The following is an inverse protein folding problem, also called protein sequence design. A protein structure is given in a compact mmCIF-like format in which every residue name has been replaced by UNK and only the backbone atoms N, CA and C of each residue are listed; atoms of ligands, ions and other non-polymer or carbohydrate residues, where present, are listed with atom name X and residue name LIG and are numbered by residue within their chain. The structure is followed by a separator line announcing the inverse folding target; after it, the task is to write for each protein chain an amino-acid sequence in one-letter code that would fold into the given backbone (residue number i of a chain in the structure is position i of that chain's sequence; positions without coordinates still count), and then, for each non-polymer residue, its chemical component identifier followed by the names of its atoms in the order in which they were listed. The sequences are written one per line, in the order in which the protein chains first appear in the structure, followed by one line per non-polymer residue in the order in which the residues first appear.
data_IF_509845063851
#
_entry.id   IF_509845063851
#
_cell.length_a   1.000
_cell.length_b   1.000
_cell.length_c   1.000
_cell.angle_alpha   90.00
_cell.angle_beta   90.00
_cell.angle_gamma   90.00
#
_symmetry.space_group_name_H-M   'P 1'
#
loop_
_entity.id
_entity.type
_entity.pdbx_description
1 polymer ?
#
# COMPACT_ATOMS: atom_id res chain seq x y z
N UNK A 1 -27.25 -30.51 16.80
CA UNK A 1 -26.74 -29.99 15.96
C UNK A 1 -25.41 -30.19 15.37
N UNK A 2 -25.52 -30.99 13.61
CA UNK A 2 -24.34 -31.30 13.29
C UNK A 2 -22.92 -30.62 13.40
N UNK A 3 -21.67 -31.52 13.58
CA UNK A 3 -20.52 -30.28 13.21
C UNK A 3 -21.21 -29.55 11.82
N UNK A 4 -21.21 -29.81 10.71
CA UNK A 4 -21.22 -29.22 9.69
C UNK A 4 -22.14 -27.76 9.86
N UNK A 5 -23.33 -27.80 10.83
CA UNK A 5 -24.25 -27.27 10.91
C UNK A 5 -23.70 -26.02 12.44
N UNK A 6 -22.57 -26.07 12.81
CA UNK A 6 -21.54 -25.23 13.85
C UNK A 6 -20.70 -24.60 12.68
N UNK A 7 -20.06 -25.50 11.68
CA UNK A 7 -19.22 -24.75 10.62
C UNK A 7 -19.54 -23.50 9.69
N UNK A 8 -21.11 -23.62 9.52
CA UNK A 8 -21.84 -23.08 8.62
C UNK A 8 -21.86 -21.44 9.44
N UNK A 9 -22.80 -21.75 10.26
CA UNK A 9 -23.31 -20.84 11.60
C UNK A 9 -21.97 -19.71 11.93
N UNK A 10 -20.49 -20.72 11.53
CA UNK A 10 -19.28 -19.53 11.80
C UNK A 10 -18.76 -19.17 10.95
N UNK A 11 -18.90 -19.33 9.80
CA UNK A 11 -19.09 -18.84 8.20
C UNK A 11 -19.76 -17.46 8.71
N UNK A 12 -21.13 -18.04 8.10
CA UNK A 12 -22.22 -16.81 7.94
C UNK A 12 -22.00 -15.99 8.73
N UNK A 13 -21.90 -16.15 10.03
CA UNK A 13 -21.11 -14.81 10.85
C UNK A 13 -20.29 -14.45 10.75
N UNK A 14 -19.09 -14.70 10.30
CA UNK A 14 -17.76 -14.42 9.73
C UNK A 14 -17.82 -13.12 8.54
N UNK A 15 -18.95 -13.47 6.98
CA UNK A 15 -19.16 -13.21 6.35
C UNK A 15 -20.18 -11.90 6.74
N UNK A 16 -21.23 -12.13 7.46
CA UNK A 16 -21.96 -11.26 7.98
C UNK A 16 -21.12 -9.73 8.51
N UNK A 17 -20.25 -10.42 9.21
CA UNK A 17 -19.43 -9.34 9.69
C UNK A 17 -18.75 -8.38 8.75
N UNK A 18 -18.19 -9.37 8.13
CA UNK A 18 -17.16 -8.52 6.94
C UNK A 18 -18.00 -7.40 5.96
N UNK A 19 -19.21 -7.79 5.60
CA UNK A 19 -19.96 -7.15 4.88
C UNK A 19 -20.36 -5.48 5.44
N UNK A 20 -20.69 -6.09 6.85
CA UNK A 20 -20.77 -4.75 7.50
C UNK A 20 -20.09 -3.88 7.86
N UNK A 21 -18.66 -4.17 7.97
CA UNK A 21 -17.46 -3.91 8.02
C UNK A 21 -16.83 -2.63 7.08
N UNK A 22 -17.79 -3.71 5.46
CA UNK A 22 -17.21 -2.96 4.36
C UNK A 22 -18.23 -1.60 4.03
N UNK A 23 -19.57 -1.94 4.55
CA UNK A 23 -20.75 -1.05 4.63
C UNK A 23 -20.16 0.12 5.23
N UNK A 24 -19.60 0.12 6.66
CA UNK A 24 -19.05 1.04 7.33
C UNK A 24 -18.07 1.47 6.90
N UNK A 25 -17.21 1.16 6.20
CA UNK A 25 -15.94 1.98 6.02
C UNK A 25 -16.08 2.76 4.29
N UNK A 26 -17.05 2.03 3.49
CA UNK A 26 -17.76 2.93 2.28
C UNK A 26 -18.71 4.22 2.65
N UNK A 27 -19.52 3.77 3.95
CA UNK A 27 -19.99 5.19 4.72
C UNK A 27 -19.62 6.26 5.05
N UNK A 28 -18.14 6.03 5.83
CA UNK A 28 -16.84 6.83 6.06
C UNK A 28 -16.48 7.12 4.93
N UNK A 29 -15.87 7.07 3.80
CA UNK A 29 -15.45 7.37 2.68
C UNK A 29 -16.33 8.74 1.67
N UNK A 30 -17.62 7.95 1.74
CA UNK A 30 -18.66 9.07 1.09
C UNK A 30 -18.81 10.16 1.74
N UNK A 31 -18.93 10.07 3.13
CA UNK A 31 -19.22 10.92 4.20
C UNK A 31 -17.90 11.88 4.16
N UNK A 32 -16.93 11.32 3.70
CA UNK A 32 -15.49 12.19 3.69
C UNK A 32 -14.99 13.13 2.37
N UNK A 33 -16.26 12.55 1.46
CA UNK A 33 -15.77 13.02 0.26
C UNK A 33 -15.76 13.94 -0.29
N UNK A 34 -15.50 14.81 -1.11
CA UNK A 34 -15.74 16.02 -1.49
C UNK A 34 -16.08 16.18 -3.12
N UNK A 35 -16.07 15.02 -3.77
CA UNK A 35 -16.35 15.27 -5.11
C UNK A 35 -18.23 14.23 -4.48
N UNK A 36 -18.87 14.89 -5.28
CA UNK A 36 -20.55 14.39 -5.04
C UNK A 36 -20.70 13.17 -5.87
N UNK A 37 -19.90 12.59 -7.24
CA UNK A 37 -20.06 11.93 -7.83
C UNK A 37 -19.27 10.76 -7.30
N UNK A 38 -17.88 10.81 -6.67
CA UNK A 38 -17.48 9.63 -6.33
C UNK A 38 -18.22 9.52 -4.52
N UNK A 39 -18.50 10.45 -4.02
CA UNK A 39 -19.47 9.92 -3.15
C UNK A 39 -20.18 9.37 -3.40
N UNK A 40 -21.11 9.45 -4.16
CA UNK A 40 -22.15 8.39 -5.05
C UNK A 40 -21.70 7.42 -5.15
N UNK A 41 -20.27 7.29 -5.41
CA UNK A 41 -20.21 5.58 -5.85
C UNK A 41 -19.85 4.68 -4.90
N UNK A 42 -19.59 5.57 -3.60
CA UNK A 42 -19.06 4.89 -2.12
C UNK A 42 -20.36 4.92 -1.79
N UNK A 43 -21.30 5.24 -2.09
CA UNK A 43 -22.85 5.18 -1.31
C UNK A 43 -23.58 4.01 -2.34
N UNK A 44 -23.60 4.00 -3.16
CA UNK A 44 -23.74 2.69 -3.86
C UNK A 44 -23.23 1.12 -3.24
N UNK A 45 -21.47 0.93 -3.11
CA UNK A 45 -20.98 0.18 -3.02
C UNK A 45 -21.66 -0.20 -1.62
N UNK A 46 -21.39 1.07 -0.40
CA UNK A 46 -22.06 0.64 0.92
C UNK A 46 -23.51 0.20 0.84
N UNK A 47 -24.28 0.34 0.15
CA UNK A 47 -25.49 -0.55 -0.41
C UNK A 47 -25.55 -1.43 -0.93
N UNK A 48 -24.59 -2.29 -1.65
CA UNK A 48 -24.50 -3.37 -1.95
C UNK A 48 -23.87 -4.21 -0.76
N UNK A 49 -23.17 -4.10 -0.44
CA UNK A 49 -22.58 -4.53 1.05
C UNK A 49 -23.75 -4.59 2.21
N UNK A 50 -24.36 -3.54 2.33
CA UNK A 50 -25.80 -4.04 3.73
C UNK A 50 -26.48 -4.83 2.67
N UNK A 51 -26.49 -5.37 1.55
CA UNK A 51 -27.90 -6.43 0.24
C UNK A 51 -27.15 -7.49 0.56
N UNK A 52 -25.62 -7.83 0.78
CA UNK A 52 -24.81 -9.07 0.84
C UNK A 52 -25.06 -9.40 2.38
N UNK A 53 -24.97 -8.50 3.66
CA UNK A 53 -25.30 -8.06 5.02
C UNK A 53 -26.48 -8.95 5.20
N UNK A 54 -27.19 -8.33 4.00
CA UNK A 54 -28.76 -8.96 4.92
C UNK A 54 -29.14 -11.02 4.32
N UNK A 55 -28.28 -10.77 3.06
CA UNK A 55 -28.42 -12.32 2.87
C UNK A 55 -27.79 -13.36 3.54
N UNK A 56 -26.75 -13.06 4.36
CA UNK A 56 -25.84 -13.53 5.37
C UNK A 56 -26.86 -13.87 6.42
N UNK A 57 -27.65 -12.52 7.07
CA UNK A 57 -28.33 -12.48 7.87
C UNK A 57 -30.07 -13.12 7.95
N UNK A 58 -30.28 -13.34 7.02
CA UNK A 58 -31.45 -14.36 6.38
C UNK A 58 -31.46 -16.05 6.66
N UNK A 59 -29.97 -15.94 5.98
CA UNK A 59 -29.09 -17.25 6.37
C UNK A 59 -29.23 -18.02 7.56
N UNK A 60 -28.66 -16.74 8.52
CA UNK A 60 -28.59 -17.00 10.09
C UNK A 60 -30.15 -17.17 10.70
N UNK A 61 -30.72 -16.18 10.51
CA UNK A 61 -32.67 -16.64 11.03
C UNK A 61 -32.93 -17.78 10.71
N UNK A 62 -32.69 -18.31 9.08
CA UNK A 62 -33.67 -19.65 8.97
C UNK A 62 -32.76 -20.52 9.73
N UNK A 63 -31.79 -20.16 10.31
CA UNK A 63 -31.13 -21.99 11.15
C UNK A 63 -31.59 -20.85 12.98
N UNK A 64 -32.81 -20.20 13.01
CA UNK A 64 -33.16 -19.70 14.19
C UNK A 64 -32.04 -19.12 15.64
N UNK A 65 -30.66 -18.27 14.41
CA UNK A 65 -29.87 -17.24 15.56
C UNK A 65 -30.08 -16.04 14.45
N UNK A 66 -30.82 -15.48 15.72
CA UNK A 66 -30.45 -13.81 15.59
C UNK A 66 -29.42 -12.93 15.49
N UNK A 67 -28.75 -12.59 14.75
CA UNK A 67 -27.28 -12.22 14.30
C UNK A 67 -27.63 -10.90 15.13
N UNK A 68 -26.90 -10.34 16.17
CA UNK A 68 -26.96 -8.81 16.68
C UNK A 68 -25.98 -7.92 15.88
N UNK A 69 -26.14 -7.02 15.50
CA UNK A 69 -25.51 -6.19 15.28
C UNK A 69 -24.34 -6.08 15.66
N UNK A 70 -22.96 -6.32 14.64
CA UNK A 70 -21.46 -6.66 15.37
C UNK A 70 -20.82 -5.41 15.39
N UNK A 71 -20.62 -5.61 16.24
CA UNK A 71 -19.41 -4.21 16.81
C UNK A 71 -18.14 -3.73 15.17
N UNK A 72 -17.97 -3.19 14.63
CA UNK A 72 -17.15 -2.89 13.95
C UNK A 72 -16.10 -3.73 13.91
N UNK A 73 -15.03 -4.19 13.44
CA UNK A 73 -14.15 -4.73 13.69
C UNK A 73 -12.39 -3.94 13.78
N UNK A 74 -11.42 -3.99 14.81
CA UNK A 74 -10.34 -3.36 14.99
C UNK A 74 -10.04 -2.99 14.13
N UNK A 75 -9.62 -3.31 12.82
CA UNK A 75 -9.26 -2.86 11.24
C UNK A 75 -9.98 -1.61 10.30
N UNK A 76 -11.47 -2.28 10.74
CA UNK A 76 -12.57 -1.18 10.31
C UNK A 76 -12.42 0.44 11.43
N UNK A 77 -12.07 0.22 12.16
CA UNK A 77 -12.24 1.09 13.47
C UNK A 77 -11.08 2.47 13.12
N UNK A 78 -9.74 1.38 13.00
CA UNK A 78 -8.79 2.12 12.76
C UNK A 78 -8.49 2.69 11.23
N UNK A 79 -9.32 2.05 10.76
CA UNK A 79 -8.79 2.61 8.97
C UNK A 79 -10.32 3.85 8.92
N UNK A 80 -11.37 4.10 9.53
CA UNK A 80 -12.19 5.24 9.81
C UNK A 80 -11.59 6.34 10.04
N UNK A 81 -10.85 5.94 11.25
CA UNK A 81 -10.02 6.95 12.34
C UNK A 81 -9.19 7.56 11.18
N UNK A 82 -8.12 6.73 10.07
CA UNK A 82 -7.72 7.39 9.35
C UNK A 82 -8.06 7.86 8.34
N UNK A 83 -9.23 7.90 7.56
CA UNK A 83 -10.42 8.21 6.54
C UNK A 83 -10.47 9.64 7.45
N UNK A 84 -10.81 10.19 8.26
CA UNK A 84 -11.47 11.05 8.96
C UNK A 84 -10.43 12.22 9.49
N UNK A 85 -8.97 11.39 9.63
CA UNK A 85 -7.94 12.45 9.79
C UNK A 85 -7.06 13.15 8.98
N UNK A 86 -7.06 11.85 8.17
CA UNK A 86 -6.32 12.27 6.80
C UNK A 86 -6.96 12.10 5.88
N UNK A 87 -8.31 11.68 5.22
CA UNK A 87 -9.26 12.14 4.16
C UNK A 87 -9.62 10.95 3.29
N UNK A 88 -10.13 10.33 2.60
CA UNK A 88 -10.50 9.22 1.76
C UNK A 88 -9.30 8.62 0.88
N UNK A 89 -8.53 10.19 0.36
CA UNK A 89 -7.31 9.50 -0.27
C UNK A 89 -6.25 8.37 0.13
N UNK A 90 -6.29 8.87 1.51
CA UNK A 90 -5.01 8.32 2.58
C UNK A 90 -5.05 6.69 2.15
N UNK A 91 -6.14 6.39 2.39
CA UNK A 91 -7.07 5.19 3.06
C UNK A 91 -7.32 4.07 1.17
N UNK A 92 -7.71 4.53 0.22
CA UNK A 92 -8.52 3.97 -0.55
C UNK A 92 -7.35 3.07 -1.34
N UNK A 93 -5.99 3.81 -1.54
CA UNK A 93 -4.95 2.16 -2.26
C UNK A 93 -4.83 1.27 -1.65
N UNK A 94 -5.48 1.45 0.18
CA UNK A 94 -5.37 0.56 1.10
C UNK A 94 -6.37 -0.60 0.90
N UNK A 95 -7.42 0.06 0.71
CA UNK A 95 -9.06 -0.39 0.67
C UNK A 95 -8.90 -1.31 -0.70
N UNK A 96 -8.66 -0.52 -1.83
CA UNK A 96 -8.11 -1.28 -2.98
C UNK A 96 -7.55 -2.48 -3.27
N UNK A 97 -6.67 -2.43 -2.72
CA UNK A 97 -5.81 -3.83 -2.06
C UNK A 97 -6.04 -4.72 -1.56
N UNK A 98 -7.20 -4.44 -0.40
CA UNK A 98 -7.51 -5.35 -0.01
C UNK A 98 -9.10 -5.93 -0.33
N UNK A 99 -9.60 -5.39 -1.12
CA UNK A 99 -10.90 -5.61 -1.56
C UNK A 99 -10.17 -6.60 -3.09
N UNK A 100 -8.81 -6.58 -3.49
CA UNK A 100 -8.55 -7.18 -4.80
C UNK A 100 -7.94 -8.54 -4.02
N UNK A 101 -7.70 -8.36 -2.76
CA UNK A 101 -6.73 -9.58 -2.53
C UNK A 101 -7.88 -10.39 -1.74
N UNK A 102 -9.25 -10.06 -1.79
CA UNK A 102 -10.97 -10.76 -0.78
C UNK A 102 -11.97 -11.06 -2.59
N UNK A 103 -11.46 -10.83 -3.70
CA UNK A 103 -12.08 -11.08 -4.70
C UNK A 103 -12.70 -11.99 -4.90
N UNK A 104 -12.04 -13.18 -4.95
CA UNK A 104 -12.27 -14.56 -4.82
C UNK A 104 -12.93 -15.14 -3.45
N UNK A 105 -13.23 -14.34 -2.40
CA UNK A 105 -13.59 -15.06 -1.06
C UNK A 105 -14.94 -15.58 -1.20
N UNK A 106 -15.70 -15.27 -1.77
CA UNK A 106 -17.16 -16.60 -2.12
C UNK A 106 -16.69 -17.08 -3.08
N UNK A 107 -15.86 -17.75 -4.36
CA UNK A 107 -15.33 -18.61 -5.49
C UNK A 107 -15.75 -19.92 -4.97
N UNK A 108 -15.27 -19.81 -3.81
CA UNK A 108 -15.53 -21.46 -3.37
C UNK A 108 -16.76 -22.16 -2.18
N UNK A 109 -17.98 -20.86 -2.25
CA UNK A 109 -18.72 -21.26 -1.36
C UNK A 109 -19.95 -21.63 -1.92
N UNK A 110 -20.78 -22.78 -1.87
CA UNK A 110 -21.97 -23.33 -2.52
C UNK A 110 -23.29 -22.48 -2.13
N UNK A 111 -23.25 -21.24 -1.09
CA UNK A 111 -24.14 -20.62 -0.79
C UNK A 111 -24.43 -19.12 -1.12
N UNK A 112 -22.73 -18.57 -2.05
CA UNK A 112 -22.88 -17.59 -2.88
C UNK A 112 -23.00 -16.84 -4.51
N UNK A 113 -24.03 -17.79 -4.65
CA UNK A 113 -24.53 -17.32 -6.03
C UNK A 113 -24.38 -15.71 -6.35
N UNK A 114 -24.00 -15.42 -7.34
CA UNK A 114 -23.92 -13.99 -7.66
C UNK A 114 -22.83 -12.32 -6.84
N UNK A 115 -22.77 -13.17 -5.50
CA UNK A 115 -22.07 -12.30 -4.94
C UNK A 115 -20.71 -12.50 -5.42
N UNK A 116 -20.08 -13.48 -5.59
CA UNK A 116 -18.57 -13.20 -6.33
C UNK A 116 -18.78 -12.45 -7.81
N UNK A 117 -19.73 -11.94 -8.43
CA UNK A 117 -19.27 -10.92 -9.33
C UNK A 117 -19.49 -10.06 -8.89
N UNK A 118 -20.37 -9.59 -8.02
CA UNK A 118 -20.34 -8.17 -7.47
C UNK A 118 -19.12 -7.86 -6.51
N UNK A 119 -18.33 -8.67 -6.23
CA UNK A 119 -17.13 -8.80 -5.33
C UNK A 119 -16.23 -8.11 -6.40
N UNK A 120 -15.89 -9.03 -7.56
CA UNK A 120 -14.96 -8.21 -8.57
C UNK A 120 -15.35 -6.63 -9.19
N UNK A 121 -16.75 -6.47 -9.43
CA UNK A 121 -17.22 -5.59 -9.79
C UNK A 121 -16.79 -4.14 -8.68
N UNK A 122 -16.88 -4.55 -7.16
CA UNK A 122 -16.78 -3.85 -6.03
C UNK A 122 -14.50 -3.32 -6.26
N UNK A 123 -14.11 -4.52 -6.31
CA UNK A 123 -12.48 -4.37 -5.97
C UNK A 123 -11.74 -3.36 -7.63
N UNK A 124 -12.39 -3.70 -8.59
CA UNK A 124 -12.49 -2.49 -9.99
C UNK A 124 -12.72 -1.18 -9.50
N UNK A 125 -14.42 -1.08 -8.88
CA UNK A 125 -14.66 0.18 -8.64
C UNK A 125 -13.85 0.87 -7.82
N UNK A 126 -13.21 0.78 -6.92
CA UNK A 126 -12.53 0.83 -5.45
C UNK A 126 -10.76 1.10 -6.26
N UNK A 127 -10.28 0.11 -6.73
CA UNK A 127 -9.10 0.40 -7.77
C UNK A 127 -9.18 1.99 -8.65
N UNK A 128 -10.63 1.94 -9.30
CA UNK A 128 -10.41 3.36 -10.47
C UNK A 128 -10.29 4.58 -9.53
N UNK A 129 -11.30 4.30 -8.13
CA UNK A 129 -11.40 5.40 -7.60
C UNK A 129 -10.01 5.85 -6.59
N UNK A 130 -9.40 4.98 -6.30
CA UNK A 130 -8.04 5.10 -5.18
C UNK A 130 -6.90 5.99 -6.75
N UNK A 131 -6.79 5.72 -8.18
CA UNK A 131 -6.25 6.41 -8.73
C UNK A 131 -6.36 7.51 -9.16
N UNK A 132 -7.53 8.43 -8.73
CA UNK A 132 -7.86 9.83 -9.24
C UNK A 132 -7.86 10.49 -10.28
N UNK A 133 -8.23 9.71 -11.56
CA UNK A 133 -8.85 10.54 -12.83
C UNK A 133 -10.19 11.52 -12.58
N UNK A 134 -10.33 12.32 -13.60
CA UNK A 134 -10.94 13.47 -13.71
C UNK A 134 -12.18 14.14 -13.20
N UNK A 135 -12.66 15.37 -13.28
CA UNK A 135 -13.71 15.50 -12.92
C UNK A 135 -15.21 15.13 -13.64
N UNK A 136 -14.97 13.90 -14.45
CA UNK A 136 -15.92 13.94 -15.46
C UNK A 136 -16.76 12.38 -15.09
N UNK A 137 -16.93 12.01 -13.86
CA UNK A 137 -16.98 10.71 -13.57
C UNK A 137 -16.87 9.48 -13.94
N UNK A 138 -17.44 8.36 -13.51
CA UNK A 138 -16.43 7.13 -13.98
C UNK A 138 -17.82 6.26 -14.97
N UNK A 139 -16.65 6.27 -15.77
CA UNK A 139 -17.30 6.00 -17.18
C UNK A 139 -16.79 4.45 -17.50
N UNK A 140 -17.46 3.32 -18.04
CA UNK A 140 -17.16 2.08 -18.26
C UNK A 140 -15.75 1.44 -19.09
N UNK A 141 -15.52 2.82 -19.92
CA UNK A 141 -14.10 2.98 -20.06
C UNK A 141 -12.80 3.25 -19.29
N UNK A 142 -13.20 3.49 -18.45
CA UNK A 142 -11.69 3.51 -16.95
C UNK A 142 -12.34 2.38 -16.63
N UNK A 143 -12.79 1.46 -16.29
CA UNK A 143 -13.38 0.30 -15.63
C UNK A 143 -12.63 -0.42 -16.61
N UNK A 144 -12.32 -0.44 -17.81
CA UNK A 144 -11.20 -1.01 -18.12
C UNK A 144 -9.79 -1.07 -18.79
N UNK A 145 -10.22 0.53 -18.32
CA UNK A 145 -8.34 0.70 -18.46
C UNK A 145 -7.99 0.34 -16.86
N UNK A 146 -8.52 -0.03 -16.09
CA UNK A 146 -8.33 0.08 -14.36
C UNK A 146 -8.08 -2.09 -14.50
N UNK A 147 -8.36 -2.54 -15.26
CA UNK A 147 -7.99 -3.83 -15.55
C UNK A 147 -6.79 -4.68 -16.26
N UNK A 148 -6.30 -3.52 -17.14
CA UNK A 148 -5.25 -3.67 -17.73
C UNK A 148 -4.04 -3.47 -17.40
N UNK A 149 -3.95 -2.66 -15.86
CA UNK A 149 -2.32 -1.80 -15.53
C UNK A 149 -1.87 -2.49 -14.29
N UNK A 150 -1.69 -3.54 -14.09
CA UNK A 150 -1.73 -4.14 -12.72
C UNK A 150 -1.10 -3.87 -11.57
N UNK A 151 0.14 -3.32 -11.93
CA UNK A 151 1.12 -2.92 -11.07
C UNK A 151 1.84 -1.46 -11.04
N UNK A 152 1.48 -0.25 -10.10
CA UNK A 152 1.91 0.99 -10.54
C UNK A 152 1.97 1.96 -8.87
N UNK A 153 0.75 2.67 -8.85
CA UNK A 153 1.07 3.83 -7.99
C UNK A 153 0.72 3.63 -6.71
N UNK A 154 -0.19 3.57 -6.27
CA UNK A 154 -0.73 3.69 -4.85
C UNK A 154 -0.45 2.88 -3.48
N UNK A 155 -0.45 1.87 -3.99
CA UNK A 155 -0.50 1.10 -2.83
C UNK A 155 1.15 0.65 -2.62
N UNK A 156 1.68 1.96 -3.49
CA UNK A 156 3.36 1.50 -3.06
C UNK A 156 4.10 2.54 -2.56
N UNK A 157 2.91 4.01 -2.49
CA UNK A 157 3.56 5.06 -1.78
C UNK A 157 3.12 4.58 0.17
N UNK A 158 1.91 4.23 0.48
CA UNK A 158 1.95 3.94 1.68
C UNK A 158 2.95 2.94 2.18
N UNK A 159 3.34 1.51 1.53
CA UNK A 159 4.31 0.57 2.10
C UNK A 159 5.89 1.69 1.72
N UNK A 160 5.94 2.34 0.99
CA UNK A 160 7.24 2.72 1.31
C UNK A 160 7.32 3.65 2.35
N UNK A 161 6.27 4.27 2.76
CA UNK A 161 6.28 5.70 3.78
C UNK A 161 6.53 5.06 5.21
N UNK A 162 5.85 3.72 5.16
CA UNK A 162 6.04 2.65 6.54
C UNK A 162 7.18 2.12 6.71
N UNK A 163 8.11 1.42 4.96
CA UNK A 163 9.77 1.14 5.56
C UNK A 163 9.78 2.22 5.42
N UNK A 164 9.89 3.47 5.45
CA UNK A 164 11.15 4.91 5.47
C UNK A 164 10.87 4.98 6.78
N UNK A 165 9.91 5.09 7.53
CA UNK A 165 9.77 5.40 9.22
C UNK A 165 10.15 3.82 9.72
N UNK A 166 9.99 2.77 9.23
CA UNK A 166 10.86 1.47 10.30
C UNK A 166 12.37 1.38 9.79
N UNK A 167 12.51 1.62 8.68
CA UNK A 167 14.97 1.75 8.42
C UNK A 167 14.89 3.11 9.28
N UNK A 168 14.05 4.18 9.59
CA UNK A 168 14.77 5.43 10.68
C UNK A 168 14.73 5.16 12.03
N UNK A 169 13.75 4.00 12.20
CA UNK A 169 13.28 3.44 13.85
C UNK A 169 14.71 2.84 14.05
N UNK A 170 14.53 1.58 13.26
CA UNK A 170 14.93 0.55 13.28
C UNK A 170 16.66 0.58 13.33
N UNK A 171 17.13 1.47 12.28
CA UNK A 171 18.42 2.01 12.55
C UNK A 171 19.33 2.38 13.13
N UNK A 172 18.77 3.81 13.44
CA UNK A 172 18.75 4.35 15.27
C UNK A 172 18.65 4.22 16.14
N UNK A 173 17.80 3.21 16.52
CA UNK A 173 18.01 1.96 17.19
C UNK A 173 19.38 1.43 17.37
N UNK A 174 19.56 0.70 16.42
CA UNK A 174 20.38 -0.26 16.71
C UNK A 174 21.96 0.56 16.90
N UNK A 175 21.84 1.29 15.77
CA UNK A 175 23.31 2.42 16.18
C UNK A 175 23.08 2.77 18.01
N UNK A 176 22.33 2.94 18.45
CA UNK A 176 22.10 3.71 19.67
C UNK A 176 22.56 2.83 20.92
N UNK A 177 21.79 1.40 20.49
CA UNK A 177 22.35 0.05 21.58
C UNK A 177 23.67 -0.12 20.96
N UNK A 178 24.48 0.07 20.12
CA UNK A 178 25.76 -0.14 19.93
C UNK A 178 26.52 0.70 20.71
N UNK A 179 26.20 1.59 20.80
CA UNK A 179 26.91 3.26 21.40
C UNK A 179 27.10 2.78 22.69
N UNK A 180 25.63 2.57 23.13
CA UNK A 180 25.44 2.10 24.80
C UNK A 180 25.84 0.73 25.00
N UNK A 181 25.91 -0.49 24.39
CA UNK A 181 26.93 -1.37 24.54
C UNK A 181 28.39 -1.32 24.81
N UNK A 182 29.08 -0.25 24.19
CA UNK A 182 30.67 0.15 24.27
C UNK A 182 30.92 0.66 25.87
N UNK A 183 29.54 0.85 26.58
CA UNK A 183 30.23 1.62 27.41
C UNK A 183 30.33 2.96 27.38
N UNK A 184 29.84 4.59 26.34
CA UNK A 184 29.91 5.35 26.19
C UNK A 184 29.14 6.30 27.16
N UNK A 185 29.31 7.57 27.43
CA UNK A 185 28.63 8.34 28.32
C UNK A 185 27.05 8.84 27.23
N UNK A 186 26.37 9.64 27.94
CA UNK A 186 25.14 9.77 27.39
C UNK A 186 25.36 10.94 25.86
N UNK A 187 26.36 12.06 26.51
CA UNK A 187 26.24 12.98 25.37
C UNK A 187 27.23 12.27 24.49
N UNK A 188 27.86 11.11 23.86
CA UNK A 188 28.29 10.36 23.17
C UNK A 188 27.30 9.83 22.38
N UNK A 189 26.12 8.94 22.88
CA UNK A 189 24.99 8.39 22.73
C UNK A 189 24.06 9.01 21.54
N UNK A 190 23.97 10.46 22.61
CA UNK A 190 22.99 11.87 22.40
C UNK A 190 23.87 12.30 20.62
N UNK A 191 25.14 12.44 20.31
CA UNK A 191 25.80 12.92 19.36
C UNK A 191 25.65 12.36 18.02
N UNK A 192 25.83 10.61 18.48
CA UNK A 192 25.52 9.28 17.61
C UNK A 192 24.14 9.70 16.96
N UNK A 193 23.03 9.45 17.99
CA UNK A 193 21.80 9.09 17.82
C UNK A 193 21.29 10.70 16.81
N UNK A 194 21.84 11.84 16.67
CA UNK A 194 21.18 12.81 15.99
C UNK A 194 22.15 12.77 14.66
N UNK A 195 23.01 12.36 15.19
CA UNK A 195 24.19 12.52 13.60
C UNK A 195 23.60 11.00 12.76
N UNK A 196 23.43 9.99 13.41
CA UNK A 196 22.89 9.25 12.47
C UNK A 196 21.05 8.88 12.38
N UNK A 197 20.40 9.71 12.89
CA UNK A 197 19.21 10.26 12.02
C UNK A 197 19.28 11.44 11.29
N UNK A 198 19.97 12.21 10.93
CA UNK A 198 20.76 13.15 10.06
C UNK A 198 21.47 12.44 8.84
N UNK A 199 22.14 11.90 8.92
CA UNK A 199 23.10 11.03 8.37
C UNK A 199 22.30 10.33 7.62
N UNK A 200 21.77 9.30 8.04
CA UNK A 200 20.86 8.35 7.50
C UNK A 200 19.03 8.80 6.53
N UNK A 201 18.69 10.18 7.31
CA UNK A 201 17.58 10.72 6.60
C UNK A 201 18.15 11.25 5.44
N UNK A 202 18.97 12.37 5.11
CA UNK A 202 20.16 12.54 4.29
C UNK A 202 20.58 11.51 3.36
N UNK A 203 20.97 10.45 3.13
CA UNK A 203 21.58 9.24 2.28
C UNK A 203 19.78 8.44 2.06
N UNK A 204 19.07 8.84 2.77
CA UNK A 204 17.73 7.80 2.12
C UNK A 204 17.18 9.11 1.03
N UNK A 205 16.95 10.10 1.51
CA UNK A 205 16.22 11.35 0.61
C UNK A 205 17.29 11.45 -0.87
N UNK A 206 18.60 11.30 -1.02
CA UNK A 206 19.51 11.28 -1.67
C UNK A 206 19.55 9.86 -2.37
N UNK A 207 19.13 8.62 -2.31
CA UNK A 207 18.66 7.42 -2.75
C UNK A 207 17.48 7.66 -3.75
N UNK A 208 16.34 7.98 -2.99
CA UNK A 208 14.91 8.05 -3.49
C UNK A 208 15.34 9.34 -4.81
N UNK A 209 15.54 10.29 -4.36
CA UNK A 209 15.80 11.52 -5.46
C UNK A 209 16.39 10.98 -6.79
N UNK A 210 17.33 10.33 -6.43
CA UNK A 210 17.93 9.27 -7.35
C UNK A 210 17.77 8.28 -7.89
N UNK A 211 17.23 7.34 -7.29
CA UNK A 211 15.81 6.80 -7.86
C UNK A 211 15.04 6.93 -8.74
N UNK A 212 13.98 7.91 -8.28
CA UNK A 212 13.28 8.59 -9.22
C UNK A 212 13.93 9.13 -10.53
N UNK A 213 14.63 10.10 -10.63
CA UNK A 213 15.38 10.95 -11.51
C UNK A 213 15.77 9.67 -12.55
N UNK A 214 16.80 8.74 -12.23
CA UNK A 214 17.26 7.68 -12.92
C UNK A 214 15.87 6.97 -13.66
N UNK A 215 15.33 6.58 -13.01
CA UNK A 215 13.57 5.96 -13.11
C UNK A 215 13.48 6.91 -14.52
N UNK A 216 13.20 8.07 -14.49
CA UNK A 216 12.68 9.30 -15.33
C UNK A 216 13.39 9.21 -16.53
N UNK A 217 14.85 9.60 -16.33
CA UNK A 217 15.87 9.63 -17.30
C UNK A 217 16.17 8.73 -18.19
N UNK A 218 15.67 7.07 -17.26
CA UNK A 218 15.56 5.87 -18.40
C UNK A 218 14.59 6.20 -19.55
N UNK A 219 12.99 6.22 -18.92
CA UNK A 219 11.98 6.36 -19.50
C UNK A 219 11.97 7.75 -20.76
N UNK A 220 12.52 8.44 -20.17
CA UNK A 220 12.61 9.42 -21.01
C UNK A 220 13.23 9.03 -22.40
N UNK A 221 14.54 8.50 -22.38
CA UNK A 221 15.63 8.09 -22.74
C UNK A 221 14.71 7.28 -23.97
N UNK A 222 14.08 6.16 -23.42
CA UNK A 222 13.26 5.05 -24.37
C UNK A 222 12.32 6.07 -25.26
N UNK A 223 11.27 6.59 -24.73
CA UNK A 223 10.51 7.38 -25.18
C UNK A 223 10.69 8.10 -26.11
N UNK A 224 11.80 8.86 -26.45
CA UNK A 224 12.72 9.81 -27.26
C UNK A 224 13.31 8.24 -28.61
N UNK A 225 13.62 7.45 -27.98
CA UNK A 225 13.95 6.23 -29.10
C UNK A 225 13.18 5.82 -29.37
N UNK A 226 11.84 5.61 -29.02
CA UNK A 226 10.79 5.42 -29.69
C UNK A 226 10.29 6.16 -30.72
N UNK A 227 9.88 7.41 -30.02
CA UNK A 227 9.67 8.27 -31.60
C UNK A 227 10.79 8.74 -32.73
N UNK A 228 11.64 8.11 -32.39
CA UNK A 228 12.74 7.71 -33.51
C UNK A 228 12.47 7.29 -34.31
N UNK A 229 12.18 5.62 -33.47
CA UNK A 229 12.15 4.29 -34.56
C UNK A 229 10.54 4.66 -35.29
N UNK A 230 9.57 5.22 -35.20
CA UNK A 230 8.07 5.48 -35.33
C UNK A 230 8.73 6.45 -36.26
N UNK A 231 9.02 7.30 -36.60
CA UNK A 231 9.40 8.66 -37.46
C UNK A 231 10.48 7.77 -38.79
N UNK A 232 11.13 6.82 -38.07
CA UNK A 232 12.08 6.13 -39.44
C UNK A 232 11.68 4.62 -39.92
N UNK A 233 10.73 4.05 -39.11
CA UNK A 233 10.49 2.68 -39.51
C UNK A 233 9.17 2.45 -39.44
N UNK A 234 7.81 3.27 -39.50
CA UNK A 234 6.48 3.01 -38.87
C UNK A 234 6.32 2.23 -39.66
N UNK A 235 6.66 1.12 -40.63
CA UNK A 235 6.14 0.06 -41.05
C UNK A 235 6.49 -1.12 -40.06
N UNK A 236 7.60 -1.34 -39.19
CA UNK A 236 8.27 -2.08 -38.36
C UNK A 236 7.23 -1.51 -37.31
N UNK A 237 6.97 -0.47 -36.69
CA UNK A 237 6.31 -0.08 -35.54
C UNK A 237 4.64 -0.85 -36.13
N UNK A 238 4.64 -0.66 -36.71
CA UNK A 238 3.16 -1.31 -36.89
C UNK A 238 2.64 -2.48 -37.10
N UNK A 239 4.23 -3.30 -37.41
CA UNK A 239 4.15 -5.01 -37.10
C UNK A 239 4.42 -5.24 -35.49
N UNK A 240 4.92 -4.46 -35.01
CA UNK A 240 5.07 -5.22 -33.41
C UNK A 240 3.85 -4.97 -32.70
N UNK A 241 3.45 -3.51 -32.99
CA UNK A 241 2.20 -3.31 -32.13
C UNK A 241 0.92 -4.56 -32.60
N UNK A 242 0.80 -5.07 -33.96
CA UNK A 242 0.01 -5.75 -34.23
C UNK A 242 0.21 -7.52 -33.63
N UNK A 243 1.81 -7.63 -33.39
CA UNK A 243 2.41 -8.97 -32.78
C UNK A 243 2.04 -8.49 -31.09
N UNK A 244 2.07 -7.33 -30.47
CA UNK A 244 1.54 -7.24 -28.88
C UNK A 244 -0.29 -7.43 -28.79
N UNK A 245 -0.98 -6.89 -29.55
CA UNK A 245 -2.53 -7.01 -29.78
C UNK A 245 -2.44 -8.83 -30.10
N UNK A 246 -2.19 -9.16 -31.01
CA UNK A 246 -1.95 -10.72 -31.36
C UNK A 246 -1.93 -11.67 -29.98
N UNK A 247 -0.57 -10.82 -29.09
CA UNK A 247 -0.24 -11.79 -28.04
C UNK A 247 -1.58 -11.76 -26.40
N UNK A 248 -1.95 -10.30 -26.76
CA UNK A 248 -3.12 -10.24 -25.91
C UNK A 248 -4.77 -11.04 -26.21
N UNK A 249 -4.39 -11.67 -27.61
CA UNK A 249 -5.87 -12.12 -27.87
C UNK A 249 -6.78 -11.89 -29.15
N UNK A 250 -6.20 -10.92 -29.89
CA UNK A 250 -6.94 -10.32 -31.25
C UNK A 250 -6.27 -11.51 -31.88
N UNK A 251 -7.10 -11.80 -33.05
CA UNK A 251 -6.88 -12.51 -34.35
C UNK A 251 -6.28 -11.34 -34.86
N UNK A 252 -4.95 -11.76 -35.79
CA UNK A 252 -3.92 -11.60 -37.00
C UNK A 252 -4.91 -10.72 -37.89
N UNK A 253 -6.10 -10.53 -38.14
CA UNK A 253 -6.69 -9.57 -39.22
C UNK A 253 -6.81 -8.75 -38.80
N UNK A 254 -7.73 -9.03 -37.28
CA UNK A 254 -7.74 -7.57 -36.22
C UNK A 254 -6.88 -6.87 -36.02
N UNK A 255 -5.89 -7.42 -35.02
CA UNK A 255 -4.57 -6.72 -34.75
C UNK A 255 -3.69 -5.69 -35.96
N UNK A 256 -4.17 -6.20 -36.88
CA UNK A 256 -3.19 -5.59 -38.21
C UNK A 256 -3.91 -4.25 -38.43
N UNK A 257 -5.40 -4.50 -38.27
CA UNK A 257 -6.32 -3.79 -38.62
C UNK A 257 -6.43 -2.29 -37.67
N UNK A 258 -5.90 -2.94 -36.64
CA UNK A 258 -6.12 -2.08 -34.79
C UNK A 258 -4.91 -1.11 -35.31
N UNK A 259 -3.59 -2.03 -35.50
CA UNK A 259 -3.03 -1.48 -35.49
C UNK A 259 -2.56 0.14 -37.00
N UNK A 260 -2.85 -0.68 -37.74
CA UNK A 260 -2.86 0.61 -38.76
C UNK A 260 -3.28 1.78 -38.43
N UNK A 261 -4.53 1.74 -37.65
CA UNK A 261 -6.06 2.51 -37.11
C UNK A 261 -4.85 3.57 -36.69
N UNK A 262 -4.35 3.03 -35.87
CA UNK A 262 -3.51 3.65 -34.48
C UNK A 262 -2.14 4.74 -35.00
N UNK A 263 -1.52 3.97 -35.75
CA UNK A 263 -0.55 4.50 -36.65
C UNK A 263 -1.27 5.96 -37.28
N UNK A 264 -2.26 5.99 -37.97
CA UNK A 264 -2.95 7.32 -38.57
C UNK A 264 -2.56 8.45 -37.51
N UNK A 265 -2.15 8.43 -36.75
CA UNK A 265 -2.02 9.82 -35.75
C UNK A 265 -0.75 9.50 -35.18
N UNK A 266 0.30 10.35 -35.39
CA UNK A 266 1.66 9.84 -34.73
C UNK A 266 1.74 10.01 -32.76
N UNK A 267 1.00 11.01 -32.48
CA UNK A 267 0.78 11.34 -31.10
C UNK A 267 0.20 9.99 -30.56
N UNK A 268 -0.89 9.31 -31.14
CA UNK A 268 -1.85 8.17 -30.57
C UNK A 268 -0.67 7.11 -30.48
N UNK A 269 -0.08 6.99 -31.73
CA UNK A 269 0.94 5.53 -31.80
C UNK A 269 2.36 6.11 -31.01
N UNK A 270 3.02 6.81 -30.88
CA UNK A 270 3.69 6.86 -29.66
C UNK A 270 3.39 6.63 -28.06
N UNK A 271 1.70 7.03 -27.88
CA UNK A 271 1.60 6.80 -26.65
C UNK A 271 1.06 5.41 -26.28
N UNK A 272 0.37 4.95 -27.28
CA UNK A 272 -0.17 3.29 -27.42
C UNK A 272 1.51 2.62 -27.59
N UNK A 273 2.54 2.82 -28.30
CA UNK A 273 3.73 2.32 -28.16
C UNK A 273 4.54 2.34 -26.93
N UNK A 274 4.41 3.63 -26.11
CA UNK A 274 4.63 3.64 -25.17
C UNK A 274 4.29 2.74 -23.86
N UNK A 275 3.22 2.42 -24.00
CA UNK A 275 1.96 2.32 -23.18
C UNK A 275 2.82 0.50 -23.27
N UNK A 276 1.93 0.45 -24.48
CA UNK A 276 1.96 -1.15 -24.72
C UNK A 276 3.21 -1.74 -25.41
N UNK A 277 4.59 -1.56 -25.54
CA UNK A 277 5.99 -2.14 -25.68
C UNK A 277 6.25 -1.61 -24.46
N UNK A 278 6.77 -0.56 -24.25
CA UNK A 278 7.26 0.16 -23.18
C UNK A 278 7.20 -0.05 -21.85
N UNK A 279 5.78 -0.43 -21.58
CA UNK A 279 4.78 -0.68 -20.40
C UNK A 279 5.49 0.54 -19.71
N UNK A 280 5.55 1.94 -20.11
CA UNK A 280 5.33 3.34 -18.93
C UNK A 280 4.31 3.79 -19.92
N UNK A 281 3.62 4.46 -18.60
CA UNK A 281 3.01 5.40 -18.30
C UNK A 281 3.51 7.01 -18.71
N UNK A 282 3.62 7.73 -19.50
CA UNK A 282 4.32 8.86 -19.58
C UNK A 282 3.78 9.86 -18.90
N UNK A 283 2.30 9.39 -17.99
CA UNK A 283 1.94 10.54 -17.02
C UNK A 283 2.55 10.53 -15.86
N UNK A 284 2.61 9.37 -15.71
CA UNK A 284 3.62 8.53 -14.57
C UNK A 284 4.51 8.08 -14.36
N UNK A 285 5.35 8.98 -14.80
CA UNK A 285 6.94 9.25 -14.64
C UNK A 285 7.89 9.15 -13.02
N UNK A 286 7.17 8.83 -12.00
CA UNK A 286 7.56 8.50 -11.05
C UNK A 286 7.62 9.98 -9.59
N UNK A 287 6.63 10.89 -10.63
CA UNK A 287 5.74 12.36 -9.89
C UNK A 287 7.71 12.98 -9.74
N UNK A 288 7.49 13.83 -8.85
CA UNK A 288 8.66 14.92 -8.63
C UNK A 288 9.97 14.19 -7.77
N UNK A 289 11.05 14.50 -8.19
CA UNK A 289 12.33 13.45 -7.19
C UNK A 289 11.90 14.08 -6.04
N UNK A 290 12.04 15.26 -5.91
CA UNK A 290 12.44 16.60 -4.73
C UNK A 290 11.26 15.68 -3.80
N UNK A 291 10.27 15.70 -3.88
CA UNK A 291 9.21 15.88 -3.20
C UNK A 291 9.50 13.93 -2.50
N UNK A 292 9.52 13.21 -3.69
CA UNK A 292 9.91 11.99 -3.13
C UNK A 292 11.37 12.12 -2.02
N UNK A 293 11.86 12.64 -2.18
CA UNK A 293 13.30 12.59 -1.36
C UNK A 293 13.33 13.46 -0.01
N UNK A 294 12.12 14.30 -0.30
CA UNK A 294 11.69 15.15 0.95
C UNK A 294 10.32 14.17 2.09
N UNK A 295 9.76 13.57 1.06
CA UNK A 295 8.89 12.77 1.66
C UNK A 295 9.88 11.74 2.65
N UNK A 296 10.43 11.07 1.95
CA UNK A 296 11.54 10.21 2.49
C UNK A 296 12.45 10.35 3.47
N UNK A 297 13.24 11.78 3.36
CA UNK A 297 13.55 12.23 4.61
C UNK A 297 12.92 12.74 5.80
N UNK A 298 11.39 12.30 5.72
CA UNK A 298 10.61 13.10 6.40
C UNK A 298 10.44 11.99 7.40
N UNK A 299 9.80 10.86 6.34
CA UNK A 299 9.47 9.69 7.38
C UNK A 299 10.99 8.86 7.94
N UNK A 300 11.71 8.74 7.57
CA UNK A 300 13.01 8.16 8.20
C UNK A 300 13.69 9.19 9.35
N UNK A 301 13.50 10.61 9.62
CA UNK A 301 13.90 11.26 10.21
C UNK A 301 12.77 10.91 11.29
N UNK A 302 11.31 10.98 11.07
CA UNK A 302 10.22 10.66 12.42
C UNK A 302 10.63 8.88 13.03
N UNK A 303 10.73 8.42 12.10
CA UNK A 303 11.08 7.09 12.82
C UNK A 303 12.64 7.00 13.71
N UNK A 304 13.75 7.65 13.37
CA UNK A 304 14.65 7.52 13.74
C UNK A 304 14.51 8.39 15.17
N UNK A 305 13.80 9.42 15.26
CA UNK A 305 13.68 10.06 16.70
C UNK A 305 13.08 9.42 17.90
N UNK A 306 12.51 8.33 17.82
CA UNK A 306 11.65 7.81 18.65
C UNK A 306 12.95 6.78 19.45
N UNK A 307 13.90 6.10 19.49
CA UNK A 307 15.01 5.96 20.32
C UNK A 307 16.22 6.80 20.72
N UNK A 308 16.13 8.06 19.97
CA UNK A 308 16.85 8.97 20.60
C UNK A 308 16.43 9.70 21.26
N UNK A 309 15.08 10.31 21.13
CA UNK A 309 14.28 11.18 22.49
C UNK A 309 14.64 10.59 23.54
N UNK A 310 14.46 9.74 24.42
CA UNK A 310 14.99 10.06 26.02
C UNK A 310 16.05 10.32 26.20
N UNK A 311 17.34 10.11 25.38
CA UNK A 311 18.35 11.08 25.68
C UNK A 311 18.62 12.28 25.98
N UNK A 312 17.96 13.06 25.13
CA UNK A 312 17.85 14.82 25.65
C UNK A 312 17.58 14.95 26.98
N UNK A 313 16.70 14.17 27.81
CA UNK A 313 16.02 14.49 29.24
C UNK A 313 16.63 13.04 30.62
N UNK A 314 16.55 12.02 29.45
CA UNK A 314 17.51 11.16 30.73
C UNK A 314 18.79 10.63 30.61
N UNK A 315 19.55 9.76 31.45
CA UNK A 315 20.72 9.40 31.49
C UNK A 315 20.51 8.33 31.87
N UNK A 316 21.63 7.61 31.74
CA UNK A 316 22.43 6.05 31.64
C UNK A 316 20.80 5.23 31.78
N UNK A 317 21.22 3.98 32.83
CA UNK A 317 20.27 2.52 32.24
C UNK A 317 19.00 3.13 32.22
N UNK A 318 18.06 4.05 32.85
CA UNK A 318 16.84 4.95 32.55
C UNK A 318 16.59 5.51 30.95
N UNK A 319 17.64 6.22 30.77
CA UNK A 319 17.47 6.22 29.15
C UNK A 319 17.44 4.94 28.05
N UNK A 320 18.16 4.28 28.09
CA UNK A 320 18.38 3.02 27.51
C UNK A 320 17.18 2.37 27.60
N UNK A 321 16.70 1.97 28.80
CA UNK A 321 15.87 1.15 29.17
C UNK A 321 14.04 2.04 28.59
N UNK A 322 14.16 3.45 28.65
CA UNK A 322 13.16 4.04 27.74
C UNK A 322 13.02 4.32 26.37
N UNK A 323 14.53 4.13 25.80
CA UNK A 323 14.57 3.92 24.55
C UNK A 323 14.20 2.64 24.14
N UNK A 324 14.65 1.61 24.49
CA UNK A 324 13.79 0.04 23.79
C UNK A 324 12.44 -0.07 24.68
N UNK A 325 11.60 0.75 25.42
CA UNK A 325 10.55 0.88 25.47
C UNK A 325 9.68 1.86 24.32
N UNK A 326 10.47 2.90 23.81
CA UNK A 326 9.88 3.55 22.89
C UNK A 326 10.17 3.37 21.41
N UNK A 327 10.91 2.63 21.17
CA UNK A 327 11.34 1.73 19.66
C UNK A 327 10.32 0.48 20.07
N UNK A 328 10.23 -0.11 20.73
CA UNK A 328 8.87 -1.39 20.76
C UNK A 328 8.14 -0.47 20.48
N UNK A 329 7.90 0.31 21.45
CA UNK A 329 6.07 0.80 20.84
C UNK A 329 6.20 1.63 19.35
N UNK A 330 7.02 2.18 18.61
CA UNK A 330 7.44 2.51 17.24
C UNK A 330 6.74 1.26 16.43
N UNK A 331 7.96 0.19 16.39
CA UNK A 331 8.06 -1.62 16.04
C UNK A 331 6.60 -1.96 16.08
N UNK A 332 5.75 -1.90 17.26
CA UNK A 332 4.27 -2.24 17.20
C UNK A 332 3.61 -1.47 16.55
N UNK A 333 3.61 -0.32 16.63
CA UNK A 333 2.50 0.36 15.70
C UNK A 333 3.05 0.62 14.18
N UNK A 334 4.20 0.72 13.83
CA UNK A 334 4.89 0.03 12.39
C UNK A 334 4.21 -1.09 12.10
N UNK A 335 4.28 -2.06 13.09
CA UNK A 335 3.44 -3.28 12.59
C UNK A 335 2.05 -3.76 12.66
N UNK A 336 1.63 -2.77 13.14
CA UNK A 336 -0.31 -2.99 13.38
C UNK A 336 -0.74 -2.18 11.91
N UNK A 337 0.50 -0.83 11.37
CA UNK A 337 0.05 -0.35 10.58
C UNK A 337 0.28 -1.57 8.61
N UNK A 338 1.84 -2.04 8.91
CA UNK A 338 1.56 -2.90 7.83
C UNK A 338 0.60 -3.84 7.62
N UNK A 339 0.11 -4.63 9.27
CA UNK A 339 -1.04 -5.50 9.22
C UNK A 339 -1.78 -4.97 8.71
N UNK A 340 -2.77 -3.83 8.57
CA UNK A 340 -3.70 -3.23 7.07
C UNK A 340 -3.49 -4.01 6.01
N UNK A 341 -2.06 -4.23 5.16
CA UNK A 341 -1.95 -4.12 3.82
C UNK A 341 -1.69 -5.92 3.50
N UNK A 342 -1.18 -6.34 4.61
CA UNK A 342 -0.32 -7.95 4.12
C UNK A 342 -1.49 -8.91 4.64
N UNK A 343 -2.98 -8.67 5.09
CA UNK A 343 -3.76 -9.70 5.32
C UNK A 343 -3.26 -10.45 6.80
N UNK A 344 -2.26 -10.34 7.50
CA UNK A 344 -1.95 -11.05 8.35
C UNK A 344 -2.51 -9.66 10.03
N UNK A 345 -2.67 -10.66 11.21
CA UNK A 345 -3.64 -10.26 12.28
C UNK A 345 -2.38 -8.65 13.06
N UNK A 346 -3.16 -7.97 13.44
CA UNK A 346 -2.32 -6.97 14.14
C UNK A 346 -1.13 -7.27 14.70
N UNK A 347 -1.46 -8.27 16.07
CA UNK A 347 -0.79 -8.75 17.10
C UNK A 347 0.13 -9.69 16.38
N UNK A 348 0.12 -10.64 15.66
CA UNK A 348 1.33 -11.26 15.10
C UNK A 348 2.74 -10.30 13.97
N UNK A 349 1.55 -9.50 13.10
CA UNK A 349 2.48 -8.19 13.11
C UNK A 349 3.52 -7.64 13.23
N UNK A 350 2.90 -7.12 14.53
CA UNK A 350 3.30 -6.18 15.63
C UNK A 350 4.61 -7.06 16.77
N UNK A 351 4.15 -8.17 17.11
CA UNK A 351 5.06 -8.78 17.78
C UNK A 351 6.34 -9.29 17.28
N UNK A 352 6.20 -9.70 15.95
CA UNK A 352 7.43 -10.33 14.52
C UNK A 352 8.42 -8.83 14.86
N UNK A 353 7.55 -7.35 14.35
CA UNK A 353 8.58 -6.48 14.39
C UNK A 353 8.99 -5.87 15.18
N UNK A 354 8.67 -6.23 17.00
CA UNK A 354 9.59 -5.91 17.66
C UNK A 354 10.61 -6.96 17.98
N UNK A 355 10.32 -8.24 18.37
CA UNK A 355 11.17 -8.89 18.23
C UNK A 355 12.13 -8.79 17.19
N UNK A 356 12.29 -8.62 15.68
CA UNK A 356 13.10 -8.67 14.84
C UNK A 356 14.09 -7.47 15.01
N UNK A 357 13.46 -6.18 15.72
CA UNK A 357 14.01 -5.13 15.94
C UNK A 357 15.03 -4.77 17.24
N UNK A 358 13.93 -5.99 18.24
CA UNK A 358 14.97 -5.99 19.27
C UNK A 358 16.45 -7.54 19.24
N UNK A 359 16.06 -8.28 18.57
CA UNK A 359 17.49 -9.12 17.92
C UNK A 359 18.56 -8.47 17.41
N UNK A 360 18.16 -7.27 16.04
CA UNK A 360 19.16 -6.52 15.93
C UNK A 360 19.79 -5.34 16.92
N UNK A 361 18.94 -5.54 17.66
CA UNK A 361 19.69 -4.55 18.96
C UNK A 361 20.30 -5.27 19.49
N UNK A 362 20.18 -5.87 19.76
CA UNK A 362 20.45 -6.96 20.95
C UNK A 362 21.89 -7.35 20.03
N UNK A 363 21.77 -7.66 18.95
CA UNK A 363 23.07 -7.93 18.31
C UNK A 363 24.11 -6.84 18.12
N UNK A 364 23.79 -5.20 17.80
CA UNK A 364 24.55 -4.54 17.73
C UNK A 364 24.86 -3.80 18.92
N UNK A 365 24.40 -3.98 20.28
CA UNK A 365 24.89 -4.17 21.75
C UNK A 365 25.88 -4.78 21.97
N UNK A 366 25.65 -6.22 21.48
CA UNK A 366 26.84 -7.00 22.09
C UNK A 366 27.68 -6.90 21.22
N UNK A 367 28.05 -6.45 20.04
CA UNK A 367 29.28 -5.97 19.06
C UNK A 367 29.90 -5.13 19.52
N UNK A 368 28.94 -4.07 20.10
CA UNK A 368 29.22 -2.66 20.76
C UNK A 368 29.90 -2.88 22.19
N UNK A 369 29.84 -4.03 23.70
CA UNK A 369 30.36 -4.67 24.47
C UNK A 369 31.31 -4.97 24.21
N UNK A 370 31.64 -5.81 23.05
CA UNK A 370 32.98 -6.75 22.29
C UNK A 370 33.65 -5.62 22.21
N UNK A 371 33.44 -4.97 21.50
CA UNK A 371 34.42 -3.43 20.74
C UNK A 371 35.05 -2.06 22.34
N UNK A 372 33.85 -2.49 22.86
CA UNK A 372 34.07 -1.01 24.31
C UNK A 372 35.12 -2.22 24.96
N UNK A 373 35.27 -3.33 25.31
CA UNK A 373 36.18 -3.85 26.23
C UNK A 373 37.26 -4.02 25.50
N UNK A 374 37.42 -3.92 24.10
CA UNK A 374 39.04 -4.10 23.79
C UNK A 374 39.21 -2.49 23.14
N UNK A 375 38.99 -1.40 23.69
CA UNK A 375 39.24 -0.09 23.47
C UNK A 375 39.69 0.39 24.47
N UNK A 376 38.99 -0.20 26.30
CA UNK A 376 39.09 0.12 27.03
C UNK A 376 40.58 -0.41 27.27
#
# INVERSE_FOLDING_TARGET
MTQSHKSDVKRFRANLRDELDGAALYDELAAAEQNEARGDVFRQLAQAEREHAELWRSKLQARGIHASTAKPSFKTKTLRMLIRRFGPRFVLPALAAAEFADRNKYANQPDSEGLSADEHSHAAVVAAAAQGGHPGGVTGAEIARAESWHRGASGNDLRAAVLGANDGLVSNFCLIMGVAGAGSSNKVILLTSVAGLIAGACSMALGEWLSVTNARELAQTQIAREAEELEHTPEAEQRELALIYQAKGLDKDEAHRVAEQLMRNHDKALDTLTREELGIDPDELGGNPWSAAGTSFGLFALGAIFPAMPFFWSHGLVAIATSIGLSGLGLAIIGVVTSLFNGRTPLFSATRQVVIGCVAAAFTYGVGALLGVSMS
#
